data_IF_087082128883
#
_entry.id   IF_087082128883
#
_cell.length_a   1.000
_cell.length_b   1.000
_cell.length_c   1.000
_cell.angle_alpha   90.00
_cell.angle_beta   90.00
_cell.angle_gamma   90.00
#
_symmetry.space_group_name_H-M   'P 1'
#
loop_
_entity.id
_entity.type
_entity.pdbx_description
1 polymer ?
#
# COMPACT_ATOMS: atom_id res chain seq x y z
N UNK A 1 20.06 5.96 -2.85
CA UNK A 1 20.94 5.62 -1.90
C UNK A 1 20.59 5.57 -0.33
N UNK A 2 19.92 4.30 0.55
CA UNK A 2 19.41 4.19 1.33
C UNK A 2 19.81 3.88 2.09
N UNK A 3 21.28 4.22 3.18
CA UNK A 3 22.03 3.26 3.98
C UNK A 3 20.90 3.39 5.57
N UNK A 4 20.51 2.29 5.98
CA UNK A 4 20.43 2.27 7.15
C UNK A 4 21.02 1.52 7.77
N UNK A 5 22.20 2.12 8.65
CA UNK A 5 22.74 2.20 9.56
C UNK A 5 22.44 2.51 10.93
N UNK A 6 22.48 2.14 11.89
CA UNK A 6 23.01 2.11 13.12
C UNK A 6 23.09 0.96 14.40
N UNK A 7 24.24 0.41 14.37
CA UNK A 7 24.26 -0.86 15.12
C UNK A 7 24.47 0.23 16.71
N UNK A 8 23.33 -1.02 17.68
CA UNK A 8 23.52 -0.30 19.05
C UNK A 8 24.02 -1.79 20.07
N UNK A 9 25.18 -1.56 20.34
CA UNK A 9 25.25 -1.93 21.53
C UNK A 9 25.12 -1.55 23.03
N UNK A 10 24.97 -1.96 24.09
CA UNK A 10 24.38 -1.22 25.45
C UNK A 10 23.19 -1.53 26.16
N UNK A 11 23.55 -1.80 27.05
CA UNK A 11 22.27 -2.81 28.08
C UNK A 11 21.96 -1.99 29.12
N UNK A 12 20.49 -1.74 28.63
CA UNK A 12 19.32 -1.04 29.79
C UNK A 12 18.36 -1.52 29.04
N UNK A 13 17.12 -1.70 30.07
CA UNK A 13 15.60 -1.97 29.47
C UNK A 13 15.28 -0.63 28.53
N UNK A 14 16.09 -0.71 27.80
CA UNK A 14 15.21 0.37 26.59
C UNK A 14 14.01 -0.46 25.71
N UNK A 15 12.46 0.16 25.54
CA UNK A 15 11.75 -0.60 24.81
C UNK A 15 11.97 -1.03 23.52
N UNK A 16 12.48 -1.97 23.62
CA UNK A 16 12.57 -3.08 22.53
C UNK A 16 12.20 -2.42 21.11
N UNK A 17 13.14 -2.24 20.41
CA UNK A 17 12.20 -1.44 18.80
C UNK A 17 11.02 -2.83 18.66
N UNK A 18 9.73 -2.53 17.54
CA UNK A 18 9.27 -3.60 17.00
C UNK A 18 9.34 -3.63 15.45
N UNK A 19 10.01 -4.81 14.84
CA UNK A 19 10.28 -5.04 13.93
C UNK A 19 9.22 -5.42 13.14
N UNK A 20 8.74 -4.40 11.65
CA UNK A 20 7.91 -5.24 11.27
C UNK A 20 7.91 -5.01 9.92
N UNK A 21 8.07 -6.72 9.39
CA UNK A 21 8.19 -7.23 8.35
C UNK A 21 7.37 -6.64 7.21
N UNK A 22 7.66 -6.04 5.99
CA UNK A 22 5.99 -5.98 5.02
C UNK A 22 6.86 -6.43 3.54
N UNK A 23 5.90 -6.49 2.67
CA UNK A 23 5.93 -6.70 1.53
C UNK A 23 6.57 -5.37 0.63
N UNK A 24 7.93 -5.51 0.23
CA UNK A 24 9.03 -4.43 -0.64
C UNK A 24 8.54 -4.55 -2.02
N UNK A 25 7.75 -3.62 -2.49
CA UNK A 25 7.52 -3.53 -4.39
C UNK A 25 8.16 -2.36 -4.59
N UNK A 26 8.75 -2.30 -6.44
CA UNK A 26 10.21 -1.76 -6.72
C UNK A 26 8.77 -1.05 -8.00
N UNK A 27 9.06 -0.15 -8.24
CA UNK A 27 8.62 0.40 -10.16
C UNK A 27 9.36 0.02 -10.64
N UNK A 28 9.22 -0.86 -12.24
CA UNK A 28 9.70 -1.08 -13.32
C UNK A 28 10.13 0.06 -13.56
N UNK A 29 11.64 -0.04 -14.60
CA UNK A 29 12.60 0.80 -15.23
C UNK A 29 12.06 1.32 -16.20
N UNK A 30 12.04 2.00 -16.92
CA UNK A 30 11.41 2.65 -18.55
C UNK A 30 12.76 2.12 -19.18
N UNK A 31 14.15 2.02 -18.62
CA UNK A 31 14.45 1.45 -20.21
C UNK A 31 15.19 0.26 -19.84
N UNK A 32 13.97 -0.81 -20.13
CA UNK A 32 14.60 -2.41 -19.84
C UNK A 32 14.95 -2.63 -21.48
N UNK A 33 15.46 -2.22 -22.91
CA UNK A 33 15.35 -2.80 -23.78
C UNK A 33 17.17 -3.22 -23.77
N UNK A 34 17.80 -3.12 -22.89
CA UNK A 34 19.60 -3.70 -23.43
C UNK A 34 19.27 -4.84 -22.24
N UNK A 35 20.14 -6.12 -22.78
CA UNK A 35 20.70 -6.70 -22.36
C UNK A 35 21.55 -7.11 -21.34
N UNK A 36 22.33 -6.42 -21.58
CA UNK A 36 23.55 -5.59 -20.75
C UNK A 36 22.97 -5.63 -19.47
N UNK A 37 21.80 -4.96 -18.90
CA UNK A 37 21.65 -4.41 -17.44
C UNK A 37 21.86 -5.25 -16.26
N UNK A 38 22.09 -6.64 -16.75
CA UNK A 38 22.17 -7.58 -15.46
C UNK A 38 23.11 -7.74 -14.67
N UNK A 39 24.02 -7.05 -15.22
CA UNK A 39 25.61 -6.30 -14.60
C UNK A 39 24.77 -5.38 -13.39
N UNK A 40 23.94 -4.61 -13.40
CA UNK A 40 23.67 -3.22 -12.81
C UNK A 40 22.14 -3.90 -12.26
N UNK A 41 21.99 -4.47 -11.41
CA UNK A 41 20.49 -5.07 -10.80
C UNK A 41 20.03 -4.29 -9.64
N UNK A 42 21.51 -3.21 -9.11
CA UNK A 42 21.19 -2.19 -7.89
C UNK A 42 20.96 -0.74 -8.84
N UNK A 43 20.73 -0.75 -10.52
CA UNK A 43 20.24 0.55 -11.05
C UNK A 43 18.81 0.56 -11.58
N UNK A 44 18.57 -0.71 -11.30
CA UNK A 44 16.43 -0.89 -11.61
C UNK A 44 15.84 -0.30 -11.26
N UNK A 45 16.01 -0.20 -9.54
CA UNK A 45 15.02 0.34 -8.59
C UNK A 45 14.74 1.84 -8.35
N UNK A 46 14.25 2.42 -9.03
CA UNK A 46 13.74 4.03 -9.03
C UNK A 46 12.90 4.91 -7.93
N UNK A 47 11.58 3.91 -7.66
CA UNK A 47 11.11 4.09 -6.54
C UNK A 47 10.41 2.59 -5.55
N UNK A 48 10.38 2.98 -5.00
CA UNK A 48 9.52 1.81 -3.86
C UNK A 48 8.34 2.07 -3.70
N UNK A 49 7.07 1.58 -3.63
CA UNK A 49 5.57 1.08 -4.05
C UNK A 49 5.25 0.87 -2.94
N UNK A 50 4.46 1.24 -2.25
CA UNK A 50 2.95 0.43 -1.59
C UNK A 50 2.13 0.46 -1.80
N UNK A 51 1.79 -1.35 -1.71
CA UNK A 51 0.54 -1.80 -2.16
C UNK A 51 -0.51 -2.32 -1.25
N UNK A 52 0.24 -2.09 -0.10
CA UNK A 52 -0.72 -2.47 1.55
C UNK A 52 -0.33 -0.94 2.14
N UNK A 53 -1.93 -0.50 2.44
CA UNK A 53 -2.33 0.54 2.89
C UNK A 53 -1.52 0.74 4.87
N UNK A 54 -1.85 -0.40 4.91
CA UNK A 54 -1.26 -0.43 6.54
C UNK A 54 -0.03 -0.26 6.94
N UNK A 55 0.77 -0.38 5.48
CA UNK A 55 2.51 -0.08 5.50
C UNK A 55 2.92 1.66 5.90
N UNK A 56 1.77 2.33 5.10
CA UNK A 56 1.80 3.69 5.70
C UNK A 56 1.17 4.15 6.47
N UNK A 57 0.16 3.45 7.03
CA UNK A 57 -0.58 4.09 8.56
C UNK A 57 0.79 3.37 9.49
N UNK A 58 1.63 1.92 9.84
CA UNK A 58 2.74 2.29 10.47
C UNK A 58 3.68 2.87 10.58
N UNK A 59 4.22 3.58 8.66
CA UNK A 59 5.05 4.42 9.17
C UNK A 59 4.72 5.77 9.47
N UNK A 60 3.29 6.09 10.03
CA UNK A 60 2.51 7.44 10.24
C UNK A 60 2.54 6.92 11.98
N UNK A 61 2.24 5.63 12.42
CA UNK A 61 2.27 5.65 13.84
C UNK A 61 3.64 5.65 14.26
N UNK A 62 4.78 5.31 13.87
CA UNK A 62 6.54 5.59 14.11
C UNK A 62 6.44 6.78 13.93
N UNK A 63 5.66 7.67 13.51
CA UNK A 63 6.46 9.06 13.51
C UNK A 63 5.74 9.83 14.93
N UNK A 64 4.42 9.43 15.09
CA UNK A 64 3.80 10.42 16.01
C UNK A 64 3.01 9.42 17.27
N UNK A 65 3.50 8.27 17.49
CA UNK A 65 3.46 7.18 18.21
C UNK A 65 4.74 7.40 18.94
N UNK A 66 5.16 7.12 20.44
CA UNK A 66 6.30 7.31 20.99
C UNK A 66 6.75 5.81 20.41
N UNK A 67 6.65 4.66 19.71
CA UNK A 67 6.72 3.35 19.53
C UNK A 67 7.78 3.51 18.34
N UNK A 68 9.17 2.58 19.34
CA UNK A 68 10.09 2.57 18.21
C UNK A 68 9.46 1.17 17.48
N UNK A 69 9.18 1.81 16.18
CA UNK A 69 8.82 0.60 15.14
C UNK A 69 9.98 0.37 14.13
N UNK A 70 10.97 -0.10 13.67
CA UNK A 70 11.48 -0.53 12.64
C UNK A 70 10.76 -1.16 11.20
N UNK A 71 10.94 -0.66 9.90
CA UNK A 71 10.30 -1.29 8.76
C UNK A 71 11.24 -2.29 8.57
N UNK A 72 10.84 -2.70 7.59
CA UNK A 72 11.99 -4.17 7.62
C UNK A 72 11.14 -4.63 5.90
N UNK A 73 11.65 -4.33 4.77
CA UNK A 73 11.15 -4.88 3.60
C UNK A 73 11.90 -5.91 3.09
N UNK A 74 10.59 -6.84 3.09
CA UNK A 74 11.09 -8.47 2.58
C UNK A 74 10.60 -8.56 1.19
N UNK A 75 11.76 -9.81 0.66
CA UNK A 75 11.44 -9.57 -0.96
C UNK A 75 10.68 -10.52 -1.20
N UNK A 76 10.24 -11.24 -0.01
CA UNK A 76 8.84 -12.50 -0.34
C UNK A 76 7.83 -11.58 0.06
N UNK A 77 6.61 -12.31 -0.50
CA UNK A 77 5.43 -11.82 -0.06
C UNK A 77 4.55 -12.39 1.19
N UNK A 78 5.56 -13.43 2.24
CA UNK A 78 4.96 -13.72 3.20
C UNK A 78 6.16 -13.65 4.26
N UNK A 79 5.57 -13.63 5.90
CA UNK A 79 6.53 -13.86 6.69
C UNK A 79 6.08 -15.09 7.58
N UNK A 80 6.87 -15.71 7.73
CA UNK A 80 6.98 -16.92 8.39
C UNK A 80 5.49 -17.64 8.28
N UNK A 81 5.45 -18.08 6.98
CA UNK A 81 4.30 -18.33 6.37
C UNK A 81 2.65 -17.99 6.00
N UNK A 82 2.82 -16.95 6.70
CA UNK A 82 1.29 -15.92 6.50
C UNK A 82 1.77 -14.37 5.92
N UNK A 83 0.61 -13.96 5.72
CA UNK A 83 0.67 -12.44 4.79
C UNK A 83 1.58 -11.26 6.39
N UNK A 84 1.35 -9.80 5.32
CA UNK A 84 2.27 -9.01 5.53
C UNK A 84 1.39 -8.09 5.53
N UNK A 85 1.77 -6.73 6.12
CA UNK A 85 2.93 -6.58 7.45
C UNK A 85 2.59 -7.37 8.33
N UNK A 86 3.80 -7.86 9.12
CA UNK A 86 3.67 -8.29 10.06
C UNK A 86 5.09 -8.50 11.11
N UNK A 87 4.62 -8.83 12.46
CA UNK A 87 5.71 -8.28 13.52
C UNK A 87 5.76 -9.60 14.64
N UNK A 88 6.94 -9.83 15.25
CA UNK A 88 6.76 -10.44 16.80
C UNK A 88 6.42 -9.15 18.07
N UNK A 89 5.70 -9.28 18.61
CA UNK A 89 5.26 -8.53 19.50
C UNK A 89 5.43 -8.74 21.20
N UNK A 90 6.02 -8.27 22.22
CA UNK A 90 6.05 -8.58 23.37
C UNK A 90 7.01 -10.36 23.31
N UNK A 91 7.33 -10.62 22.64
CA UNK A 91 9.15 -11.72 22.66
C UNK A 91 10.16 -11.36 22.99
N UNK A 92 10.47 -11.81 23.84
CA UNK A 92 11.73 -11.56 24.66
C UNK A 92 13.40 -12.23 23.62
N UNK A 93 12.54 -13.05 23.04
CA UNK A 93 13.30 -14.11 21.82
C UNK A 93 13.37 -13.46 20.75
N UNK A 94 12.16 -13.02 20.63
CA UNK A 94 11.69 -12.33 18.81
C UNK A 94 11.52 -13.40 18.07
N UNK A 95 11.58 -14.79 18.46
CA UNK A 95 11.02 -15.82 17.61
C UNK A 95 10.34 -17.01 18.30
N UNK A 96 9.32 -16.52 19.28
CA UNK A 96 8.68 -17.38 19.55
C UNK A 96 7.10 -17.08 20.14
N UNK A 97 6.56 -17.55 18.98
CA UNK A 97 5.38 -17.34 19.14
C UNK A 97 4.45 -17.39 17.59
N UNK A 98 2.90 -17.13 17.20
CA UNK A 98 2.93 -16.67 16.47
C UNK A 98 2.73 -15.15 16.11
N UNK A 99 3.49 -14.38 15.03
CA UNK A 99 3.48 -13.10 14.68
C UNK A 99 2.19 -12.49 14.60
N UNK A 100 2.24 -11.13 14.84
CA UNK A 100 1.17 -10.87 14.54
C UNK A 100 0.69 -10.05 13.47
N UNK A 101 -0.39 -10.18 12.41
CA UNK A 101 -0.50 -10.02 11.44
C UNK A 101 -1.58 -8.63 11.18
N UNK A 102 -0.99 -7.78 9.95
CA UNK A 102 -2.18 -7.14 9.23
C UNK A 102 -3.31 -6.26 10.02
N UNK A 103 -4.70 -6.90 10.33
CA UNK A 103 -5.72 -5.71 11.33
C UNK A 103 -5.05 -5.86 12.95
N UNK A 104 -4.61 -7.62 13.16
CA UNK A 104 -4.23 -8.38 14.59
C UNK A 104 -2.98 -6.98 14.85
N UNK A 105 -2.09 -7.04 14.06
CA UNK A 105 -0.87 -5.87 14.46
C UNK A 105 -1.37 -4.41 15.14
N UNK A 106 -2.23 -4.22 13.92
CA UNK A 106 -2.67 -2.79 13.72
C UNK A 106 -3.54 -2.38 15.50
N UNK A 107 -4.73 -3.39 15.42
CA UNK A 107 -5.19 -3.68 16.87
C UNK A 107 -4.18 -3.49 18.06
N UNK A 108 -3.13 -4.58 18.06
CA UNK A 108 -1.99 -4.26 19.15
C UNK A 108 -1.68 -3.07 19.25
N UNK A 109 -1.12 -2.76 18.38
CA UNK A 109 -0.22 -1.40 18.19
C UNK A 109 -1.29 -0.34 19.07
N UNK A 110 -2.43 0.14 18.31
CA UNK A 110 -3.58 1.10 18.73
C UNK A 110 -3.66 0.33 20.37
N UNK A 111 -3.97 -0.33 20.71
CA UNK A 111 -4.13 -0.68 22.19
C UNK A 111 -2.95 -0.48 23.34
N UNK A 112 -1.36 -0.40 22.31
CA UNK A 112 -0.37 -0.47 23.26
C UNK A 112 0.21 1.06 23.31
N UNK A 113 -0.48 1.81 22.19
CA UNK A 113 0.40 3.44 22.07
C UNK A 113 -0.14 3.84 23.03
N UNK A 114 1.23 4.06 24.14
CA UNK A 114 1.40 5.12 24.82
C UNK A 114 0.86 6.58 24.55
N UNK A 115 0.71 7.34 25.62
CA UNK A 115 0.74 8.74 25.39
C UNK A 115 1.87 9.22 24.49
N UNK A 116 0.53 10.44 23.62
CA UNK A 116 1.82 10.79 22.81
C UNK A 116 1.98 12.36 23.54
N UNK A 117 2.94 12.80 22.81
CA UNK A 117 3.90 14.04 23.72
C UNK A 117 2.69 15.32 24.10
N UNK A 118 2.97 16.33 24.34
CA UNK A 118 1.93 17.60 23.95
C UNK A 118 2.15 18.67 23.04
N UNK A 119 3.22 18.19 22.26
CA UNK A 119 3.87 18.83 21.30
C UNK A 119 3.33 18.11 19.40
N UNK A 120 3.29 16.82 20.24
CA UNK A 120 2.51 15.94 18.96
C UNK A 120 1.01 16.34 19.11
N UNK A 121 0.45 15.96 20.25
CA UNK A 121 -1.30 16.37 20.45
C UNK A 121 -1.18 18.02 20.12
N UNK A 122 -0.69 18.90 20.00
CA UNK A 122 -0.48 19.91 19.10
C UNK A 122 -0.06 19.98 17.92
N UNK A 123 0.86 19.67 17.38
CA UNK A 123 0.97 19.14 15.88
C UNK A 123 -0.29 18.58 15.54
N UNK A 124 -0.94 17.68 15.87
CA UNK A 124 -2.08 16.85 15.83
C UNK A 124 -3.52 18.13 15.33
N UNK A 125 -3.50 18.87 16.70
CA UNK A 125 -4.61 19.70 16.85
C UNK A 125 -4.07 21.01 16.40
N UNK A 126 -2.74 20.84 15.43
CA UNK A 126 -2.84 22.36 15.22
C UNK A 126 -3.22 22.27 13.36
N UNK A 127 -4.62 23.08 13.76
CA UNK A 127 -5.32 23.60 12.28
C UNK A 127 -4.88 23.10 11.23
N UNK A 128 -5.27 21.76 11.00
CA UNK A 128 -5.75 21.09 9.22
C UNK A 128 -6.45 21.63 9.12
N UNK A 129 -6.73 23.16 8.31
CA UNK A 129 -7.79 23.91 7.66
C UNK A 129 -7.27 23.30 6.24
N UNK A 130 -8.29 22.01 6.06
CA UNK A 130 -7.95 21.97 4.55
C UNK A 130 -8.19 23.25 3.52
N UNK A 131 -9.49 24.17 4.35
CA UNK A 131 -10.01 25.03 3.82
C UNK A 131 -10.29 25.97 4.04
N UNK A 132 -9.48 27.58 4.44
CA UNK A 132 -10.27 28.49 4.83
C UNK A 132 -11.36 28.67 5.07
N UNK A 133 -12.25 28.93 6.43
CA UNK A 133 -13.89 28.68 6.40
C UNK A 133 -14.27 29.51 5.88
N UNK A 134 -14.99 28.90 4.58
CA UNK A 134 -15.73 30.23 3.52
C UNK A 134 -16.78 31.10 4.61
N UNK A 135 -16.83 32.12 4.29
CA UNK A 135 -18.05 32.65 5.23
C UNK A 135 -19.19 32.32 4.24
N UNK A 136 -20.00 31.58 4.21
CA UNK A 136 -21.38 31.19 3.52
C UNK A 136 -21.59 31.13 4.41
N UNK A 137 -22.97 31.60 5.51
CA UNK A 137 -24.13 32.14 6.21
C UNK A 137 -24.80 30.33 6.00
N UNK A 138 -24.46 29.61 6.38
CA UNK A 138 -25.17 28.05 6.31
C UNK A 138 -25.02 27.89 8.46
N UNK A 139 -26.34 28.45 8.75
CA UNK A 139 -26.68 28.23 10.48
C UNK A 139 -26.82 26.82 10.06
N UNK A 140 -25.31 26.34 10.64
CA UNK A 140 -24.49 24.82 10.87
C UNK A 140 -24.94 24.97 12.61
N UNK A 141 -26.68 24.06 12.90
CA UNK A 141 -26.52 24.18 14.11
C UNK A 141 -25.58 23.95 14.86
N UNK A 142 -25.12 24.92 16.17
CA UNK A 142 -24.53 24.64 17.45
C UNK A 142 -24.97 23.03 18.15
N UNK A 143 -24.52 22.32 17.34
CA UNK A 143 -24.69 20.91 18.46
C UNK A 143 -23.66 20.91 19.24
N UNK A 144 -24.19 21.30 20.43
CA UNK A 144 -23.43 21.79 21.91
C UNK A 144 -22.32 20.93 22.42
N UNK A 145 -20.97 20.99 22.68
CA UNK A 145 -20.02 19.95 22.49
C UNK A 145 -20.39 18.69 23.41
N UNK A 146 -21.25 18.73 24.37
CA UNK A 146 -21.24 17.34 24.82
C UNK A 146 -21.94 16.29 24.44
N UNK A 147 -22.80 16.54 23.01
CA UNK A 147 -23.48 15.02 23.11
C UNK A 147 -22.67 13.88 21.90
N UNK A 148 -21.45 14.42 21.80
CA UNK A 148 -20.79 13.87 20.97
C UNK A 148 -19.84 12.42 21.92
N UNK A 149 -20.08 12.77 23.03
CA UNK A 149 -19.22 11.75 23.99
C UNK A 149 -19.90 10.00 24.30
N UNK A 150 -21.43 10.33 23.21
CA UNK A 150 -22.04 8.82 23.71
C UNK A 150 -22.63 8.06 22.14
N UNK A 151 -22.30 8.86 20.69
CA UNK A 151 -22.22 8.23 19.53
C UNK A 151 -21.05 7.22 18.83
N UNK A 152 -21.09 6.13 19.01
CA UNK A 152 -20.28 4.78 18.21
C UNK A 152 -19.99 5.60 17.08
N UNK A 153 -19.06 5.98 16.51
CA UNK A 153 -18.72 6.47 15.35
C UNK A 153 -18.65 5.83 14.54
N UNK A 154 -19.71 5.52 13.53
CA UNK A 154 -19.01 4.26 12.52
C UNK A 154 -17.98 4.30 11.95
N UNK A 155 -17.48 6.04 11.39
CA UNK A 155 -16.94 6.14 10.87
C UNK A 155 -15.44 5.40 10.79
N UNK A 156 -14.21 4.91 12.29
CA UNK A 156 -13.86 4.24 12.28
C UNK A 156 -13.49 2.63 11.07
N UNK A 157 -15.00 1.94 11.66
CA UNK A 157 -15.05 1.14 10.68
C UNK A 157 -15.14 1.11 9.33
N UNK A 158 -16.12 2.32 8.75
CA UNK A 158 -16.14 2.65 7.59
C UNK A 158 -14.92 2.90 7.00
N UNK A 159 -13.38 3.66 7.70
CA UNK A 159 -12.12 3.79 7.09
C UNK A 159 -11.65 2.45 7.39
N UNK A 160 -11.53 1.55 8.19
CA UNK A 160 -10.46 0.45 8.14
C UNK A 160 -10.99 -0.57 7.60
N UNK A 161 -12.36 -0.92 7.07
CA UNK A 161 -12.90 -1.58 6.94
C UNK A 161 -13.05 -1.74 5.31
N UNK A 162 -14.31 -0.82 4.88
CA UNK A 162 -14.47 -0.15 3.37
C UNK A 162 -13.82 0.22 2.66
N UNK A 163 -13.28 1.04 3.39
CA UNK A 163 -12.24 2.39 2.60
C UNK A 163 -11.16 1.63 2.06
N UNK A 164 -10.36 0.65 2.93
CA UNK A 164 -9.37 -0.10 2.60
C UNK A 164 -9.60 -1.67 1.43
N UNK A 165 -10.96 -2.01 1.40
CA UNK A 165 -10.74 -3.40 0.79
C UNK A 165 -11.74 -2.71 -0.66
N UNK A 166 -12.38 -0.96 -0.36
CA UNK A 166 -12.23 -0.84 -1.62
C UNK A 166 -11.25 -0.22 -2.68
N UNK A 167 -9.75 0.38 -1.72
CA UNK A 167 -8.71 0.56 -2.49
C UNK A 167 -7.91 -0.56 -2.76
N UNK A 168 -8.01 -1.42 -2.19
CA UNK A 168 -7.46 -2.75 -2.27
C UNK A 168 -7.97 -3.91 -3.77
N UNK A 169 -9.24 -3.72 -3.84
CA UNK A 169 -10.32 -3.92 -4.93
C UNK A 169 -9.40 -3.45 -5.97
N UNK A 170 -9.40 -1.94 -5.95
CA UNK A 170 -8.79 -1.23 -7.40
C UNK A 170 -7.31 -2.20 -7.93
N UNK A 171 -6.60 -2.11 -7.07
CA UNK A 171 -5.10 -2.52 -7.21
C UNK A 171 -4.90 -3.94 -7.27
N UNK A 172 -5.76 -4.88 -6.82
CA UNK A 172 -5.66 -5.98 -6.89
C UNK A 172 -6.56 -6.83 -7.24
N UNK A 173 -7.71 -6.21 -7.72
CA UNK A 173 -8.86 -7.65 -8.45
C UNK A 173 -9.30 -6.69 -9.78
N UNK A 174 -9.63 -5.33 -9.49
CA UNK A 174 -9.95 -4.93 -10.52
C UNK A 174 -9.00 -4.92 -11.54
N UNK A 175 -9.44 -5.67 -13.11
CA UNK A 175 -8.97 -6.07 -14.08
C UNK A 175 -7.77 -5.00 -14.91
N UNK A 176 -8.25 -4.12 -15.05
CA UNK A 176 -7.02 -2.90 -15.83
C UNK A 176 -5.80 -2.49 -14.92
N UNK A 177 -6.11 -2.45 -13.77
CA UNK A 177 -4.99 -2.13 -12.93
C UNK A 177 -4.04 -3.29 -12.03
N UNK A 178 -5.28 -4.20 -11.84
CA UNK A 178 -4.21 -5.32 -11.02
C UNK A 178 -3.56 -6.30 -12.50
N UNK A 179 -4.06 -5.87 -13.52
CA UNK A 179 -2.98 -7.17 -14.76
C UNK A 179 -2.11 -6.34 -15.27
N UNK A 180 -2.15 -5.16 -15.51
CA UNK A 180 -1.29 -4.33 -16.41
C UNK A 180 -0.14 -3.38 -14.82
N UNK A 181 -1.06 -2.92 -14.13
CA UNK A 181 0.58 -2.29 -13.36
C UNK A 181 0.32 -3.29 -11.81
N UNK A 182 -0.27 -3.47 -11.37
CA UNK A 182 -0.09 -4.32 -10.12
C UNK A 182 0.44 -5.54 -9.92
N UNK A 183 0.29 -6.60 -11.42
CA UNK A 183 1.20 -7.12 -11.73
C UNK A 183 2.96 -7.17 -12.00
N UNK A 184 2.85 -5.98 -13.16
CA UNK A 184 4.14 -5.27 -13.63
C UNK A 184 4.78 -5.32 -12.04
N UNK A 185 4.42 -4.55 -11.22
CA UNK A 185 5.38 -3.76 -10.12
C UNK A 185 5.55 -5.34 -9.37
N UNK A 186 5.04 -6.41 -9.03
CA UNK A 186 4.85 -7.19 -8.10
C UNK A 186 6.39 -8.32 -9.09
N UNK A 187 6.20 -8.18 -10.34
CA UNK A 187 7.03 -9.34 -11.22
C UNK A 187 8.43 -8.46 -10.84
N UNK A 188 8.56 -6.82 -10.88
CA UNK A 188 9.58 -6.60 -10.89
C UNK A 188 10.13 -6.91 -9.69
N UNK A 189 9.83 -6.78 -8.64
CA UNK A 189 9.70 -6.53 -7.46
C UNK A 189 10.86 -8.43 -6.35
N UNK A 190 10.17 -8.95 -7.37
CA UNK A 190 10.65 -10.42 -7.15
C UNK A 190 11.56 -11.39 -7.56
N UNK A 191 12.30 -12.12 -7.49
CA UNK A 191 12.71 -12.97 -8.46
C UNK A 191 11.57 -14.31 -9.27
N UNK A 192 11.95 -14.39 -10.47
CA UNK A 192 11.38 -15.15 -11.41
C UNK A 192 11.47 -16.45 -11.14
N UNK A 193 10.75 -17.67 -10.57
CA UNK A 193 8.60 -17.10 -11.13
C UNK A 193 8.42 -16.90 -10.02
N UNK A 194 8.83 -16.62 -8.88
CA UNK A 194 8.10 -16.10 -7.36
C UNK A 194 6.91 -15.69 -7.69
N UNK A 195 7.63 -14.20 -8.38
CA UNK A 195 6.89 -13.37 -8.55
C UNK A 195 5.35 -13.20 -9.14
N UNK A 196 5.01 -14.38 -10.25
CA UNK A 196 4.22 -15.02 -10.69
C UNK A 196 3.26 -15.55 -9.42
N UNK A 197 3.87 -15.95 -9.16
CA UNK A 197 3.24 -16.86 -8.35
C UNK A 197 2.96 -16.32 -7.02
N UNK A 198 3.31 -15.36 -6.24
CA UNK A 198 2.95 -14.23 -5.73
C UNK A 198 1.95 -13.45 -5.77
N UNK A 199 2.07 -12.84 -7.31
CA UNK A 199 0.88 -12.14 -7.37
C UNK A 199 -0.30 -12.99 -7.71
N UNK A 200 -0.34 -14.35 -8.24
CA UNK A 200 -1.66 -14.97 -8.46
C UNK A 200 -2.77 -14.86 -7.08
N UNK A 201 -1.46 -15.56 -6.20
CA UNK A 201 -1.85 -15.43 -4.73
C UNK A 201 -2.87 -14.75 -3.95
N UNK A 202 -1.91 -13.76 -3.66
CA UNK A 202 -2.46 -12.65 -3.46
C UNK A 202 -3.62 -11.66 -3.73
N UNK A 203 -3.73 -11.67 -5.37
CA UNK A 203 -4.85 -11.17 -6.19
C UNK A 203 -6.29 -12.17 -5.71
N UNK A 204 -6.01 -13.39 -5.45
CA UNK A 204 -7.12 -14.31 -4.95
C UNK A 204 -7.67 -14.02 -3.64
N UNK A 205 -6.31 -14.18 -2.82
CA UNK A 205 -6.36 -14.04 -1.23
C UNK A 205 -7.39 -12.27 -1.28
N UNK A 206 -6.90 -11.49 -1.22
CA UNK A 206 -7.52 -10.22 -1.20
C UNK A 206 -9.11 -10.25 -2.12
N UNK A 207 -9.22 -11.05 -3.45
CA UNK A 207 -10.83 -11.06 -4.56
C UNK A 207 -11.31 -11.79 -3.37
N UNK A 208 -11.00 -12.94 -2.43
CA UNK A 208 -11.89 -13.15 -1.53
C UNK A 208 -12.47 -12.39 -0.55
N UNK A 209 -11.66 -11.57 -0.09
CA UNK A 209 -11.91 -10.85 1.16
C UNK A 209 -12.86 -9.09 0.76
N UNK A 210 -12.18 -9.16 -0.73
CA UNK A 210 -13.17 -7.59 -1.14
C UNK A 210 -14.53 -8.41 -1.43
N UNK A 211 -14.84 -9.29 -2.05
CA UNK A 211 -15.98 -9.95 -2.18
C UNK A 211 -17.08 -10.27 -0.84
N UNK A 212 -16.25 -10.58 0.16
CA UNK A 212 -16.89 -10.40 1.55
C UNK A 212 -17.36 -9.08 2.10
N UNK A 213 -16.52 -8.08 1.61
CA UNK A 213 -17.03 -7.21 1.97
C UNK A 213 -17.91 -6.21 1.17
N UNK A 214 -18.68 -7.02 -0.48
CA UNK A 214 -18.87 -6.86 -1.16
C UNK A 214 -18.29 -6.01 -2.57
N UNK A 215 -16.91 -6.11 -2.39
CA UNK A 215 -16.70 -5.27 -3.80
C UNK A 215 -16.44 -5.94 -4.57
N UNK A 216 -16.89 -6.17 -5.70
CA UNK A 216 -16.94 -7.01 -6.72
C UNK A 216 -17.16 -6.83 -8.34
N UNK A 217 -18.06 -5.70 -8.20
CA UNK A 217 -17.54 -4.74 -9.61
C UNK A 217 -17.31 -3.30 -9.17
N UNK A 218 -16.36 -2.45 -10.48
CA UNK A 218 -15.93 -1.45 -10.38
C UNK A 218 -16.93 -0.68 -10.13
N UNK A 219 -18.01 -0.30 -11.32
CA UNK A 219 -19.12 0.56 -10.78
C UNK A 219 -19.82 0.93 -9.78
N UNK A 220 -19.80 -0.42 -8.80
CA UNK A 220 -20.46 -0.25 -7.16
C UNK A 220 -19.09 0.24 -6.42
N UNK A 221 -18.11 -0.14 -6.86
CA UNK A 221 -16.68 -0.02 -5.88
C UNK A 221 -16.12 1.81 -5.82
N UNK A 222 -16.67 2.48 -7.38
CA UNK A 222 -16.40 3.48 -7.62
C UNK A 222 -17.24 4.86 -6.91
N UNK A 223 -18.76 4.10 -7.02
CA UNK A 223 -19.92 4.61 -5.99
C UNK A 223 -19.84 4.84 -4.97
N UNK A 224 -19.83 3.46 -4.04
CA UNK A 224 -19.41 3.44 -2.63
C UNK A 224 -18.06 4.40 -2.29
N UNK A 225 -16.71 4.06 -2.90
CA UNK A 225 -15.74 5.13 -2.74
C UNK A 225 -15.93 6.75 -3.01
N UNK A 226 -16.98 7.52 -3.96
CA UNK A 226 -17.58 9.00 -4.47
C UNK A 226 -18.28 9.05 -3.07
N UNK A 227 -18.80 8.05 -2.18
CA UNK A 227 -19.65 8.53 -0.94
C UNK A 227 -19.10 8.32 0.13
N UNK A 228 -17.71 7.62 0.46
CA UNK A 228 -17.04 7.86 1.68
C UNK A 228 -15.74 8.94 1.94
N UNK A 229 -15.60 9.28 0.07
CA UNK A 229 -14.56 10.48 0.41
C UNK A 229 -15.61 11.54 0.52
N UNK A 230 -16.44 11.50 -0.01
CA UNK A 230 -17.34 12.74 0.68
C UNK A 230 -17.84 12.81 1.77
N UNK A 231 -17.82 12.05 2.22
CA UNK A 231 -17.89 12.12 4.19
C UNK A 231 -16.83 12.25 4.82
N UNK A 232 -15.71 11.42 4.04
CA UNK A 232 -14.27 12.05 5.06
C UNK A 232 -14.35 13.46 4.27
N UNK A 233 -14.33 14.12 3.36
CA UNK A 233 -14.18 15.50 3.24
C UNK A 233 -14.92 16.53 3.47
N UNK A 234 -16.64 16.17 4.05
CA UNK A 234 -16.89 16.75 5.19
C UNK A 234 -16.75 16.76 6.63
N UNK A 235 -16.59 15.39 7.00
CA UNK A 235 -15.66 15.00 8.51
C UNK A 235 -14.37 15.95 8.50
N UNK A 236 -13.26 15.92 7.50
CA UNK A 236 -11.83 17.28 7.57
C UNK A 236 -12.62 18.38 7.91
N UNK A 237 -13.28 18.41 7.11
CA UNK A 237 -14.00 19.75 7.21
C UNK A 237 -14.74 20.75 8.11
N UNK A 238 -15.18 20.19 9.14
CA UNK A 238 -16.02 19.97 10.52
C UNK A 238 -14.90 20.94 11.35
N UNK A 239 -15.44 22.06 11.82
CA UNK A 239 -14.83 22.46 12.99
C UNK A 239 -14.78 21.70 14.20
N UNK A 240 -15.71 20.48 14.21
CA UNK A 240 -15.69 19.67 15.53
C UNK A 240 -15.07 18.53 15.11
N UNK A 241 -13.84 18.76 15.75
CA UNK A 241 -12.89 17.46 14.92
C UNK A 241 -13.33 16.11 15.28
N UNK A 242 -14.13 15.46 14.67
CA UNK A 242 -14.59 13.92 15.45
C UNK A 242 -13.45 12.96 16.04
N UNK A 243 -11.97 13.67 16.00
CA UNK A 243 -10.80 12.80 15.63
C UNK A 243 -10.00 13.10 17.35
N UNK A 244 -10.25 13.96 17.86
CA UNK A 244 -9.52 14.94 18.74
C UNK A 244 -9.67 14.45 19.91
N UNK A 245 -10.52 13.72 20.10
CA UNK A 245 -11.28 12.81 21.66
C UNK A 245 -10.71 11.42 21.49
N UNK A 246 -9.66 11.25 21.93
CA UNK A 246 -8.80 10.12 22.18
C UNK A 246 -9.13 9.00 21.67
N UNK A 247 -8.34 8.41 20.53
CA UNK A 247 -7.29 9.08 19.88
C UNK A 247 -7.77 8.98 18.78
N UNK A 248 -8.41 9.58 18.02
CA UNK A 248 -8.12 9.43 16.36
C UNK A 248 -7.30 10.37 15.77
N UNK A 249 -5.95 9.83 16.25
CA UNK A 249 -4.65 10.34 15.71
C UNK A 249 -4.72 9.26 14.98
N UNK A 250 -5.15 8.02 15.14
CA UNK A 250 -4.76 6.76 14.89
C UNK A 250 -5.46 6.68 13.53
N UNK A 251 -6.98 7.46 13.69
CA UNK A 251 -7.98 7.18 12.63
C UNK A 251 -7.62 7.79 11.59
N UNK A 252 -6.37 9.31 12.05
CA UNK A 252 -5.91 10.05 10.98
C UNK A 252 -4.98 9.30 10.08
N UNK A 253 -4.13 8.46 10.98
CA UNK A 253 -2.88 7.64 10.05
C UNK A 253 -3.67 6.09 9.06
N UNK A 254 -4.85 5.51 9.42
CA UNK A 254 -5.81 5.15 8.74
C UNK A 254 -6.05 6.13 7.31
N UNK A 255 -7.07 7.03 7.32
CA UNK A 255 -7.30 7.59 6.43
C UNK A 255 -6.49 8.47 5.66
N UNK A 256 -5.24 8.87 5.98
CA UNK A 256 -3.94 9.10 5.26
C UNK A 256 -3.44 7.56 4.83
N UNK A 257 -3.47 6.93 4.63
CA UNK A 257 -2.56 5.67 4.34
C UNK A 257 -3.61 5.09 3.15
N UNK A 258 -4.99 4.67 3.38
CA UNK A 258 -6.05 4.50 2.60
C UNK A 258 -5.95 5.75 1.02
N UNK A 259 -6.33 6.99 1.44
CA UNK A 259 -5.71 8.04 0.43
C UNK A 259 -4.71 8.04 -0.10
N UNK A 260 -3.95 8.06 0.48
CA UNK A 260 -2.54 7.60 -0.05
C UNK A 260 -2.37 6.94 -1.50
N UNK A 261 -2.57 5.54 -0.45
CA UNK A 261 -2.69 4.37 -1.80
C UNK A 261 -3.40 4.72 -2.65
N UNK A 262 -4.36 5.27 -2.68
CA UNK A 262 -5.65 5.37 -3.72
C UNK A 262 -5.10 6.51 -4.90
N UNK A 263 -4.73 7.72 -4.45
CA UNK A 263 -4.14 8.83 -5.15
C UNK A 263 -2.96 8.19 -5.81
N UNK A 264 -2.05 7.46 -5.27
CA UNK A 264 -0.98 7.08 -5.79
C UNK A 264 -0.96 5.89 -6.75
N UNK A 265 -2.76 5.25 -7.46
CA UNK A 265 -2.50 4.39 -7.98
C UNK A 265 -2.94 5.12 -9.34
N UNK A 266 -1.99 4.62 -10.25
CA UNK A 266 -1.91 4.82 -11.96
C UNK A 266 -3.31 5.04 -12.55
N UNK A 267 -3.66 6.19 -13.09
CA UNK A 267 -5.19 6.17 -13.50
C UNK A 267 -5.22 6.67 -14.93
N UNK A 268 -4.45 7.01 -15.66
CA UNK A 268 -4.49 7.90 -16.96
C UNK A 268 -4.69 6.43 -17.59
N UNK A 269 -5.83 6.44 -18.63
CA UNK A 269 -6.32 5.59 -19.10
C UNK A 269 -7.27 4.80 -18.48
N UNK A 270 -7.55 5.06 -17.64
CA UNK A 270 -8.91 4.72 -16.82
C UNK A 270 -9.82 5.92 -16.39
N UNK A 271 -11.14 6.06 -17.02
CA UNK A 271 -11.93 7.74 -16.69
C UNK A 271 -12.54 7.57 -15.69
N UNK A 272 -12.86 6.68 -15.34
CA UNK A 272 -14.02 6.60 -13.93
C UNK A 272 -12.86 7.12 -12.36
N UNK A 273 -11.76 6.44 -12.36
CA UNK A 273 -10.63 6.59 -11.55
C UNK A 273 -10.33 7.50 -11.84
N UNK A 274 -9.80 7.96 -12.89
CA UNK A 274 -9.31 9.66 -13.28
C UNK A 274 -10.38 10.59 -12.46
N UNK A 275 -11.30 10.74 -13.21
CA UNK A 275 -12.84 11.39 -12.57
C UNK A 275 -12.70 11.57 -10.85
N UNK A 276 -12.38 10.37 -10.38
CA UNK A 276 -12.04 10.25 -8.92
C UNK A 276 -11.07 11.09 -8.48
N UNK A 277 -9.75 10.93 -8.99
CA UNK A 277 -9.18 11.89 -8.25
C UNK A 277 -9.13 13.18 -9.22
N UNK A 278 -9.85 13.57 -9.67
CA UNK A 278 -10.29 15.11 -9.88
C UNK A 278 -10.63 15.74 -9.00
N UNK A 279 -12.55 14.93 -8.74
CA UNK A 279 -13.17 15.16 -8.39
C UNK A 279 -12.95 15.11 -6.68
N UNK A 280 -12.10 14.69 -5.79
CA UNK A 280 -11.67 14.85 -4.40
C UNK A 280 -9.86 15.11 -4.33
N UNK A 281 -9.58 16.31 -5.04
CA UNK A 281 -8.05 16.66 -5.44
C UNK A 281 -7.25 17.39 -4.08
N UNK A 282 -8.70 17.30 -3.25
CA UNK A 282 -8.34 18.44 -1.93
C UNK A 282 -7.77 17.43 -1.14
N UNK A 283 -8.67 16.31 -1.08
CA UNK A 283 -8.08 15.02 -0.26
C UNK A 283 -6.70 14.37 -0.83
N UNK A 284 -6.35 14.73 -1.64
CA UNK A 284 -5.03 14.38 -2.26
C UNK A 284 -4.13 15.73 -1.81
N UNK A 285 -4.24 16.93 -1.72
CA UNK A 285 -3.69 17.82 -1.15
C UNK A 285 -3.53 17.56 0.58
N UNK A 286 -4.57 17.13 1.11
CA UNK A 286 -4.49 16.64 2.83
C UNK A 286 -3.47 15.61 2.35
N UNK A 287 -3.44 14.90 1.86
CA UNK A 287 -2.59 13.52 2.06
C UNK A 287 -1.04 14.44 2.30
N UNK A 288 -0.56 15.30 1.32
CA UNK A 288 0.95 15.57 0.85
C UNK A 288 1.19 16.39 2.04
N UNK A 289 -0.14 17.54 2.80
CA UNK A 289 -0.13 17.90 4.19
C UNK A 289 0.30 17.27 4.85
N UNK A 290 -0.11 16.34 5.47
CA UNK A 290 -0.49 15.09 6.29
C UNK A 290 1.13 14.35 6.03
N UNK A 291 1.55 14.15 5.32
CA UNK A 291 3.30 13.50 5.04
C UNK A 291 4.02 14.89 5.29
N UNK A 292 3.76 16.20 4.47
CA UNK A 292 5.23 17.04 4.86
C UNK A 292 5.38 17.38 6.51
N UNK A 293 4.10 17.70 7.39
CA UNK A 293 3.60 17.74 8.67
C UNK A 293 4.50 16.40 9.53
N UNK A 294 4.36 16.00 9.32
CA UNK A 294 4.34 14.28 10.52
C UNK A 294 5.77 14.22 9.38
N UNK A 295 5.87 13.92 8.31
CA UNK A 295 7.46 13.43 7.54
C UNK A 295 7.47 11.99 8.01
N UNK A 296 6.07 11.44 7.14
CA UNK A 296 5.33 10.49 7.30
C UNK A 296 6.60 9.00 6.36
N UNK A 297 6.88 9.40 5.30
CA UNK A 297 7.17 8.60 3.95
C UNK A 297 8.05 9.73 3.30
N UNK A 298 9.51 9.58 3.06
CA UNK A 298 10.27 10.42 1.75
C UNK A 298 9.78 9.97 0.65
N UNK A 299 8.77 11.25 -0.10
CA UNK A 299 7.67 11.07 -0.92
C UNK A 299 8.89 10.82 -2.52
N UNK A 300 9.13 9.55 -2.70
CA UNK A 300 9.42 9.52 -4.50
C UNK A 300 8.04 9.50 -5.09
N UNK A 301 8.10 10.02 -6.65
CA UNK A 301 7.10 9.49 -7.43
C UNK A 301 6.89 7.58 -7.32
N UNK A 302 6.18 7.39 -7.38
CA UNK A 302 4.68 7.57 -8.09
C UNK A 302 3.70 8.27 -6.83
N UNK A 303 3.85 8.48 -6.04
CA UNK A 303 3.19 8.61 -4.21
C UNK A 303 2.42 9.67 -4.83
N UNK A 304 1.15 9.70 -4.67
CA UNK A 304 -0.02 10.97 -4.68
C UNK A 304 0.27 11.59 -6.53
N UNK A 305 0.62 10.71 -7.23
CA UNK A 305 1.02 11.16 -8.56
C UNK A 305 -0.22 10.14 -9.27
N UNK A 306 -0.79 9.65 -9.13
CA UNK A 306 -0.95 8.55 -10.24
C UNK A 306 -2.25 9.14 -11.31
N UNK A 307 -2.71 10.42 -11.49
CA UNK A 307 -3.24 10.72 -12.42
C UNK A 307 -2.12 11.59 -13.45
N UNK A 308 -0.94 11.38 -13.59
CA UNK A 308 0.06 11.94 -14.04
C UNK A 308 0.73 10.54 -15.20
N UNK A 309 0.75 9.28 -14.67
CA UNK A 309 1.01 8.29 -14.88
C UNK A 309 0.00 7.52 -15.40
N UNK A 310 0.27 7.15 -17.43
CA UNK A 310 -0.15 6.16 -18.18
C UNK A 310 0.07 4.77 -17.75
N UNK A 311 -1.09 3.84 -17.99
CA UNK A 311 -1.33 2.68 -17.52
C UNK A 311 -0.01 1.84 -18.50
N UNK A 312 -0.10 2.50 -20.01
CA UNK A 312 0.18 2.00 -20.83
C UNK A 312 2.02 1.89 -20.08
N UNK A 313 2.51 2.48 -19.64
CA UNK A 313 3.78 2.33 -18.90
C UNK A 313 3.85 0.89 -18.42
N UNK A 314 2.95 0.30 -17.87
CA UNK A 314 3.45 -0.99 -16.91
C UNK A 314 2.55 -2.24 -18.22
N UNK A 315 1.91 -1.90 -19.30
CA UNK A 315 1.65 -2.92 -20.32
C UNK A 315 2.93 -3.46 -20.60
N UNK A 316 3.38 -4.45 -20.33
CA UNK A 316 5.00 -5.27 -20.77
C UNK A 316 4.45 -5.72 -22.05
N UNK A 317 5.69 -4.85 -22.89
CA UNK A 317 6.12 -5.40 -23.78
C UNK A 317 6.70 -7.00 -23.80
N UNK A 318 6.77 -7.79 -24.61
CA UNK A 318 6.74 -9.17 -24.06
C UNK A 318 8.51 -9.56 -22.95
N UNK A 319 8.11 -9.93 -21.76
CA UNK A 319 9.37 -10.03 -20.87
C UNK A 319 10.33 -10.60 -21.72
N UNK A 320 11.63 -10.36 -21.37
CA UNK A 320 12.87 -10.71 -21.93
C UNK A 320 12.87 -11.81 -21.36
N UNK A 321 12.38 -12.65 -20.29
CA UNK A 321 12.85 -14.30 -20.05
C UNK A 321 12.05 -14.53 -20.94
N UNK A 322 10.77 -14.48 -21.65
CA UNK A 322 9.59 -14.78 -22.04
C UNK A 322 10.80 -15.12 -23.52
N UNK A 323 11.15 -13.90 -23.90
CA UNK A 323 11.99 -13.93 -25.15
C UNK A 323 12.91 -14.36 -24.87
N UNK A 324 14.16 -15.05 -23.83
CA UNK A 324 15.31 -15.74 -23.89
C UNK A 324 14.61 -17.03 -23.77
N UNK A 325 13.40 -17.52 -23.16
CA UNK A 325 12.63 -19.26 -23.01
C UNK A 325 12.40 -19.03 -24.91
N UNK A 326 12.15 -18.31 -25.58
CA UNK A 326 11.63 -18.39 -26.71
C UNK A 326 12.36 -18.23 -27.44
N UNK A 327 13.47 -17.54 -27.08
CA UNK A 327 14.83 -17.80 -28.10
C UNK A 327 15.71 -19.30 -27.57
N UNK A 328 15.95 -19.10 -26.77
CA UNK A 328 16.44 -20.77 -26.24
C UNK A 328 15.44 -21.98 -26.65
N UNK A 329 14.19 -21.75 -27.11
CA UNK A 329 13.32 -23.09 -27.37
C UNK A 329 13.39 -22.70 -28.92
N UNK A 330 13.62 -21.63 -29.47
CA UNK A 330 14.01 -21.52 -31.42
C UNK A 330 15.48 -22.19 -31.13
N UNK A 331 16.26 -21.67 -30.72
CA UNK A 331 17.85 -22.41 -30.70
C UNK A 331 17.89 -23.62 -30.24
N UNK A 332 16.99 -24.60 -29.42
CA UNK A 332 16.88 -25.87 -28.97
C UNK A 332 16.43 -26.43 -30.22
N UNK A 333 15.19 -25.95 -31.36
CA UNK A 333 14.83 -26.65 -32.46
C UNK A 333 15.85 -26.48 -33.14
N UNK A 334 16.70 -25.50 -33.63
CA UNK A 334 17.50 -25.37 -34.32
C UNK A 334 19.06 -26.57 -33.84
N UNK A 335 18.81 -26.88 -32.67
CA UNK A 335 19.77 -27.81 -32.62
C UNK A 335 20.01 -29.04 -33.22
N UNK A 336 21.17 -29.82 -33.67
CA UNK A 336 21.30 -31.20 -34.00
C UNK A 336 20.57 -32.49 -33.02
N UNK A 337 20.17 -31.78 -31.94
CA UNK A 337 19.77 -32.69 -31.19
C UNK A 337 18.16 -32.98 -30.88
N UNK A 338 17.28 -31.68 -31.73
CA UNK A 338 15.77 -31.81 -31.78
C UNK A 338 15.91 -32.83 -33.24
N UNK A 339 16.82 -33.06 -34.23
CA UNK A 339 16.25 -33.60 -34.80
C UNK A 339 16.71 -35.25 -34.99
N UNK A 340 17.23 -35.35 -33.83
CA UNK A 340 18.26 -36.67 -33.29
C UNK A 340 16.80 -37.44 -32.40
N UNK A 341 16.33 -36.66 -31.49
CA UNK A 341 15.36 -36.96 -31.08
C UNK A 341 13.77 -37.31 -31.23
N UNK A 342 13.32 -36.32 -32.68
CA UNK A 342 12.17 -36.87 -33.42
C UNK A 342 12.48 -38.10 -34.46
N UNK A 343 13.71 -38.30 -34.87
CA UNK A 343 13.98 -39.48 -35.70
C UNK A 343 13.72 -40.57 -34.84
N UNK A 344 14.19 -40.71 -33.52
CA UNK A 344 13.94 -41.89 -32.37
C UNK A 344 12.50 -42.05 -32.52
N UNK A 345 11.53 -40.89 -32.58
CA UNK A 345 10.11 -41.40 -32.05
C UNK A 345 9.55 -41.80 -33.58
N UNK A 346 10.13 -41.76 -34.74
CA UNK A 346 9.41 -42.30 -35.86
C UNK A 346 9.64 -43.66 -36.25
N UNK A 347 10.70 -44.36 -35.39
CA UNK A 347 11.29 -45.64 -35.22
C UNK A 347 10.52 -46.74 -34.34
N UNK A 348 9.84 -45.96 -33.85
CA UNK A 348 8.87 -46.85 -32.38
C UNK A 348 7.22 -46.87 -33.01
N UNK A 349 6.89 -46.64 -34.37
CA UNK A 349 5.85 -46.82 -34.52
C UNK A 349 5.63 -47.89 -35.94
N UNK A 350 5.69 -49.21 -35.46
CA UNK A 350 5.05 -50.15 -36.40
C UNK A 350 4.64 -51.10 -35.84
#
# INVERSE_FOLDING_TARGET
MLAIEDIVSGCEKRKRAIVVHYSRYWLPSPDSGDYESWKNLDRGRIAEIVLEPQVLWLCFLRKIANLKIVMFGDVYDTFVGGPMPAAYVDDEECFKGEPLRQDNLMQYLVLHLGDISAEQKRLLNSDFILYKPTEKDDKIAIVTGDDYENHISILPLYVEKHLRYAVLYLIWVYPIISKNVTRSVVINSMPWPHGHIAYYMRANEIGRLCAQCGYSNIEFTIKELSMMLRELQRALQSKVRPFNNRPGYWMEGSIFANLAVLFSIPCHGVEELLALHREFYDLKSYCINVNSTYNVVKLQPPFLCGNQFPISYFVEQPCSARAALDCAWERFKQSHMFSLFFQQTEEYNF
#
